data_IF_019927461490
#
_entry.id   IF_019927461490
#
_cell.length_a   1.000
_cell.length_b   1.000
_cell.length_c   1.000
_cell.angle_alpha   90.00
_cell.angle_beta   90.00
_cell.angle_gamma   90.00
#
_symmetry.space_group_name_H-M   'P 1'
#
loop_
_entity.id
_entity.type
_entity.pdbx_description
1 polymer ?
#
# COMPACT_ATOMS: atom_id res chain seq x y z
N UNK A 1 5.33 -8.38 8.08
CA UNK A 1 5.38 -8.21 9.17
C UNK A 1 4.84 -6.07 9.60
N UNK A 2 4.82 -5.99 10.51
CA UNK A 2 4.34 -4.45 10.34
C UNK A 2 5.45 -3.87 11.61
N UNK A 3 5.81 -2.54 11.32
CA UNK A 3 5.83 -1.41 12.27
C UNK A 3 4.83 -0.59 13.02
N UNK A 4 4.86 -1.08 14.45
CA UNK A 4 4.05 -0.17 15.01
C UNK A 4 4.04 1.17 15.70
N UNK A 5 3.39 2.14 15.89
CA UNK A 5 3.84 3.36 16.28
C UNK A 5 2.74 3.90 17.24
N UNK A 6 2.97 4.22 18.75
CA UNK A 6 1.96 4.11 19.39
C UNK A 6 2.61 4.27 21.02
N UNK A 7 2.46 4.35 22.14
CA UNK A 7 2.36 4.14 23.17
C UNK A 7 1.50 3.10 23.58
N UNK A 8 2.22 1.23 24.18
CA UNK A 8 1.14 0.88 24.72
C UNK A 8 0.04 1.12 25.60
N UNK A 9 -0.96 0.57 25.70
CA UNK A 9 -1.99 1.00 26.66
C UNK A 9 -1.42 0.21 27.82
N UNK A 10 -1.11 0.94 29.18
CA UNK A 10 -0.47 0.43 30.23
C UNK A 10 -2.14 -0.26 30.97
N UNK A 11 -2.67 -1.08 30.49
CA UNK A 11 -4.16 -1.32 31.45
C UNK A 11 -3.48 -1.52 33.11
N UNK A 12 -3.89 -0.19 33.01
CA UNK A 12 -3.77 0.07 34.74
C UNK A 12 -5.55 0.53 34.88
N UNK A 13 -6.47 -0.23 35.90
CA UNK A 13 -7.55 0.22 35.85
C UNK A 13 -8.23 1.89 36.35
N UNK A 14 -7.26 2.50 37.08
CA UNK A 14 -7.38 3.58 37.73
C UNK A 14 -7.71 4.67 36.66
N UNK A 15 -9.18 5.48 36.27
CA UNK A 15 -9.11 6.71 35.84
C UNK A 15 -8.74 7.77 36.36
N UNK A 16 -7.57 8.38 35.86
CA UNK A 16 -6.99 9.70 35.96
C UNK A 16 -7.84 10.43 34.91
N UNK A 17 -8.43 11.09 35.95
CA UNK A 17 -9.49 11.98 34.92
C UNK A 17 -8.53 13.71 35.04
N UNK A 18 -8.20 13.90 33.82
CA UNK A 18 -7.92 15.29 32.87
C UNK A 18 -6.76 14.84 31.78
N UNK A 19 -6.35 14.06 31.56
CA UNK A 19 -5.22 13.99 30.20
C UNK A 19 -5.89 13.21 28.89
N UNK A 20 -6.52 14.11 28.02
CA UNK A 20 -6.82 13.86 26.69
C UNK A 20 -5.40 13.60 25.71
N UNK A 21 -4.62 12.28 26.51
CA UNK A 21 -3.52 12.18 25.26
C UNK A 21 -4.60 10.89 24.66
N UNK A 22 -4.75 11.43 23.13
CA UNK A 22 -5.16 11.26 21.88
C UNK A 22 -3.74 10.11 21.56
N UNK A 23 -3.34 9.28 22.37
CA UNK A 23 -2.25 8.39 21.88
C UNK A 23 -2.40 7.98 20.26
N UNK A 24 -2.18 8.74 19.11
CA UNK A 24 -2.14 7.96 17.97
C UNK A 24 -1.62 6.96 18.09
N UNK A 25 -2.16 5.89 17.14
CA UNK A 25 -1.68 4.44 17.21
C UNK A 25 -1.81 4.30 15.77
N UNK A 26 -0.77 3.81 15.09
CA UNK A 26 -0.38 3.46 13.71
C UNK A 26 0.39 2.54 13.22
N UNK A 27 0.08 1.44 12.26
CA UNK A 27 1.11 0.96 11.79
C UNK A 27 1.25 0.95 10.24
N UNK A 28 2.74 0.39 10.11
CA UNK A 28 3.00 0.13 8.63
C UNK A 28 3.13 -1.19 8.24
N UNK A 29 2.70 -1.90 7.55
CA UNK A 29 2.64 -3.08 6.97
C UNK A 29 3.85 -3.70 5.87
N UNK A 30 5.23 -3.57 6.51
CA UNK A 30 6.02 -3.92 4.82
C UNK A 30 5.76 -5.04 4.32
N UNK A 31 5.46 -5.14 3.34
CA UNK A 31 5.30 -5.69 2.00
C UNK A 31 6.44 -6.14 0.62
N UNK A 32 7.45 -5.30 0.81
CA UNK A 32 8.26 -5.60 -0.43
C UNK A 32 9.58 -4.78 0.07
N UNK A 33 10.97 -5.51 0.01
CA UNK A 33 12.16 -4.99 0.57
C UNK A 33 12.92 -5.10 -0.88
N UNK A 34 13.92 -4.33 -0.54
CA UNK A 34 15.66 -4.73 -2.16
C UNK A 34 16.47 -4.85 -1.38
N UNK A 35 17.18 -6.34 -1.32
CA UNK A 35 18.44 -6.68 -0.74
C UNK A 35 19.61 -5.68 -1.20
N UNK A 36 20.09 -5.07 -0.60
CA UNK A 36 20.99 -4.07 -0.38
C UNK A 36 22.48 -4.41 -1.15
N UNK A 37 23.12 -6.02 -0.68
CA UNK A 37 24.12 -6.46 -1.52
C UNK A 37 23.90 -6.93 -2.73
N UNK A 38 22.83 -7.87 -3.21
CA UNK A 38 22.57 -8.35 -4.54
C UNK A 38 21.45 -7.63 -5.58
N UNK A 39 20.81 -6.25 -4.53
CA UNK A 39 19.37 -5.79 -5.28
C UNK A 39 18.07 -6.47 -5.70
N UNK A 40 18.39 -7.84 -5.00
CA UNK A 40 17.42 -8.80 -5.05
C UNK A 40 15.78 -8.00 -4.46
N UNK A 41 14.86 -8.02 -5.46
CA UNK A 41 13.55 -7.74 -4.63
C UNK A 41 12.49 -8.95 -4.25
N UNK A 42 12.39 -8.26 -2.87
CA UNK A 42 11.21 -9.70 -2.35
C UNK A 42 10.37 -8.72 -1.90
N UNK A 43 9.06 -9.85 -2.60
CA UNK A 43 7.53 -8.90 -2.65
C UNK A 43 6.63 -9.76 -1.85
N UNK A 44 6.29 -9.86 -0.92
CA UNK A 44 4.94 -10.29 -0.30
C UNK A 44 5.45 -10.46 1.06
N UNK A 45 4.25 -10.37 2.06
CA UNK A 45 4.29 -10.41 3.53
C UNK A 45 4.98 -11.42 3.80
N UNK A 46 4.55 -13.16 3.37
CA UNK A 46 5.01 -13.87 3.79
C UNK A 46 6.42 -14.09 3.82
N UNK A 47 6.58 -14.23 1.97
CA UNK A 47 8.26 -14.12 1.43
C UNK A 47 9.23 -13.21 2.23
N UNK A 48 8.76 -12.17 2.54
CA UNK A 48 9.49 -11.22 3.42
C UNK A 48 10.11 -11.59 5.05
N UNK A 49 9.12 -12.53 5.90
CA UNK A 49 9.09 -12.84 6.99
C UNK A 49 10.37 -14.11 6.36
N UNK A 50 9.98 -14.86 5.67
CA UNK A 50 11.08 -16.28 5.24
C UNK A 50 12.55 -15.19 4.90
N UNK A 51 12.67 -13.99 4.25
CA UNK A 51 13.52 -13.45 4.08
C UNK A 51 14.22 -13.19 5.20
N UNK A 52 13.98 -12.37 6.32
CA UNK A 52 14.38 -12.24 6.89
C UNK A 52 14.59 -13.07 8.19
N UNK A 53 14.03 -14.12 7.83
CA UNK A 53 14.70 -15.47 9.05
C UNK A 53 15.79 -16.41 8.53
N UNK A 54 15.72 -15.88 6.87
CA UNK A 54 16.86 -16.90 6.25
C UNK A 54 18.07 -15.45 6.33
N UNK A 55 17.82 -14.44 6.86
CA UNK A 55 19.13 -13.66 6.64
C UNK A 55 19.41 -13.45 8.21
N UNK A 56 18.97 -13.88 9.30
CA UNK A 56 19.25 -13.82 10.83
C UNK A 56 19.81 -15.08 11.45
N UNK A 57 18.98 -16.33 9.86
CA UNK A 57 19.82 -17.80 10.63
C UNK A 57 19.05 -18.07 11.28
N UNK A 58 17.37 -18.09 11.44
CA UNK A 58 16.71 -18.19 12.54
C UNK A 58 15.72 -19.07 11.91
N UNK A 59 15.41 -20.08 12.21
CA UNK A 59 14.23 -20.94 11.90
C UNK A 59 12.91 -20.77 11.65
N UNK A 60 12.41 -19.61 12.98
CA UNK A 60 11.33 -19.56 13.50
C UNK A 60 11.08 -18.07 13.84
N UNK A 61 10.41 -17.61 13.84
CA UNK A 61 9.99 -16.26 14.48
C UNK A 61 10.23 -16.15 15.77
N UNK A 62 9.61 -17.37 16.24
CA UNK A 62 10.20 -17.13 17.97
C UNK A 62 11.40 -17.08 18.61
N UNK A 63 12.64 -18.02 17.63
CA UNK A 63 13.69 -18.33 17.87
C UNK A 63 14.00 -16.80 16.99
N UNK A 64 13.93 -16.48 15.86
CA UNK A 64 14.22 -15.08 15.45
C UNK A 64 14.15 -13.78 16.83
N UNK A 65 12.87 -13.46 17.52
CA UNK A 65 12.79 -12.51 18.60
C UNK A 65 13.51 -12.72 19.68
N UNK A 66 13.19 -14.35 20.08
CA UNK A 66 14.13 -14.81 21.42
C UNK A 66 15.20 -14.67 21.77
N UNK A 67 16.08 -15.28 20.42
CA UNK A 67 17.42 -15.92 20.54
C UNK A 67 18.20 -15.06 20.22
N UNK A 68 17.71 -14.82 18.65
CA UNK A 68 18.40 -13.42 17.55
C UNK A 68 18.59 -12.31 18.26
N UNK A 69 17.73 -11.60 18.58
CA UNK A 69 17.28 -10.23 18.64
C UNK A 69 17.42 -9.86 20.38
N UNK A 70 17.03 -10.72 20.89
CA UNK A 70 16.84 -10.84 22.81
C UNK A 70 15.88 -10.08 22.81
N UNK A 71 14.51 -10.03 22.24
CA UNK A 71 13.27 -9.62 22.63
C UNK A 71 13.69 -8.07 22.57
N UNK A 72 14.53 -7.74 21.78
CA UNK A 72 14.52 -6.60 21.62
C UNK A 72 13.90 -5.97 19.78
N UNK A 73 12.88 -5.62 20.27
CA UNK A 73 11.66 -5.26 19.06
C UNK A 73 11.69 -3.68 18.47
N UNK A 74 12.50 -3.01 19.63
CA UNK A 74 12.10 -1.71 19.33
C UNK A 74 13.38 -1.02 18.17
N UNK A 75 12.63 -0.67 17.04
CA UNK A 75 13.62 -0.19 15.75
C UNK A 75 14.13 1.21 15.88
N UNK A 76 13.72 1.58 16.90
CA UNK A 76 14.83 3.03 16.90
C UNK A 76 16.33 2.96 18.01
N UNK A 77 16.02 1.19 18.50
CA UNK A 77 17.21 1.02 19.25
C UNK A 77 18.79 1.66 18.62
N UNK A 78 19.77 2.42 19.93
CA UNK A 78 20.84 2.59 19.16
C UNK A 78 21.66 2.04 19.99
N UNK A 79 21.47 1.16 20.90
CA UNK A 79 22.36 -0.17 21.99
C UNK A 79 22.68 -0.94 21.19
N UNK A 80 22.48 -1.09 20.16
CA UNK A 80 22.63 -2.51 20.01
C UNK A 80 23.43 -2.58 19.02
N UNK A 81 24.66 -3.76 19.76
CA UNK A 81 26.12 -3.87 18.69
C UNK A 81 25.03 -4.01 16.85
N UNK A 82 26.60 -3.60 16.27
CA UNK A 82 26.22 -3.92 14.66
C UNK A 82 26.21 -5.32 14.33
N UNK A 83 27.03 -6.32 15.12
CA UNK A 83 27.21 -7.56 15.15
C UNK A 83 26.20 -8.35 15.22
N UNK A 84 25.38 -7.53 16.04
CA UNK A 84 23.60 -8.75 16.17
C UNK A 84 22.87 -8.29 15.34
N UNK A 85 22.21 -9.16 14.93
CA UNK A 85 21.05 -9.08 13.95
C UNK A 85 19.78 -8.50 14.72
N UNK A 86 19.41 -7.41 13.85
CA UNK A 86 18.08 -6.34 14.18
C UNK A 86 17.25 -5.36 13.48
N UNK A 87 16.41 -5.29 13.64
CA UNK A 87 15.64 -4.86 12.83
C UNK A 87 15.76 -3.70 13.43
N UNK A 88 16.09 -2.21 12.43
CA UNK A 88 16.24 -0.96 12.79
C UNK A 88 15.51 0.43 12.28
N UNK A 89 15.64 1.19 12.68
CA UNK A 89 15.11 2.39 11.54
C UNK A 89 16.69 3.08 11.39
N UNK A 90 17.45 3.00 10.76
CA UNK A 90 18.74 3.85 10.30
C UNK A 90 18.93 5.17 9.12
N UNK A 91 18.87 6.13 10.36
CA UNK A 91 19.16 7.72 9.70
C UNK A 91 19.72 8.09 8.41
N UNK A 92 19.91 7.64 7.50
CA UNK A 92 20.93 7.47 6.21
C UNK A 92 21.71 9.47 6.88
N UNK A 93 22.91 9.44 6.93
CA UNK A 93 23.87 10.68 6.55
C UNK A 93 23.82 11.90 5.60
N UNK A 94 23.59 10.71 3.83
CA UNK A 94 23.56 11.17 2.87
C UNK A 94 21.93 11.24 2.03
N UNK A 95 21.69 12.82 2.09
CA UNK A 95 20.02 12.88 1.89
C UNK A 95 20.31 11.80 0.08
N UNK A 96 19.38 10.96 0.31
CA UNK A 96 19.01 10.23 -0.78
C UNK A 96 17.89 10.68 -1.80
N UNK A 97 18.29 10.95 -2.85
CA UNK A 97 17.07 11.42 -3.75
C UNK A 97 16.20 10.62 -3.72
N UNK A 98 15.23 10.82 -2.93
CA UNK A 98 13.97 10.42 -2.74
C UNK A 98 13.04 10.65 -4.01
N UNK A 99 12.82 9.75 -5.06
CA UNK A 99 11.17 10.27 -5.76
C UNK A 99 10.24 9.99 -4.67
N UNK A 100 9.55 10.93 -4.88
CA UNK A 100 8.45 10.73 -3.93
C UNK A 100 7.53 9.68 -4.32
N UNK A 101 7.30 8.92 -3.43
CA UNK A 101 6.78 7.39 -3.66
C UNK A 101 5.12 7.91 -4.17
N UNK A 102 4.74 7.09 -4.84
CA UNK A 102 3.89 7.07 -5.45
C UNK A 102 2.31 6.20 -4.27
N UNK A 103 1.52 7.18 -4.38
CA UNK A 103 0.18 6.36 -3.31
C UNK A 103 -0.86 5.49 -3.86
N UNK A 104 -0.82 4.32 -3.76
CA UNK A 104 -1.89 4.09 -4.39
C UNK A 104 -2.97 3.35 -3.40
N UNK A 105 -4.12 2.77 -3.87
CA UNK A 105 -5.17 1.25 -2.98
C UNK A 105 -4.28 0.51 -2.77
N UNK A 106 -4.51 0.16 -1.45
CA UNK A 106 -4.24 -1.29 -0.68
C UNK A 106 -4.64 -2.25 -1.99
N UNK A 107 -3.49 -3.15 -1.95
CA UNK A 107 -4.49 -4.94 -2.72
C UNK A 107 -5.37 -5.59 -1.97
N UNK A 108 -6.30 -6.09 -2.04
CA UNK A 108 -6.81 -6.92 -1.74
C UNK A 108 -8.34 -6.72 -1.15
N UNK A 109 -8.37 -5.61 -1.19
CA UNK A 109 -9.97 -4.60 -1.03
C UNK A 109 -10.43 -4.40 -1.73
N UNK A 110 -11.87 -5.23 -1.69
CA UNK A 110 -12.91 -5.20 -2.83
C UNK A 110 -13.77 -4.64 -2.21
N UNK A 111 -15.36 -5.10 -2.97
CA UNK A 111 -16.70 -4.48 -2.73
C UNK A 111 -17.34 -5.83 -2.29
N UNK A 112 -16.87 -6.98 -2.79
CA UNK A 112 -17.77 -8.41 -2.36
C UNK A 112 -18.15 -8.66 -1.19
N UNK A 113 -17.84 -8.14 -0.18
CA UNK A 113 -18.35 -8.67 1.33
C UNK A 113 -19.79 -8.66 0.96
N UNK A 114 -20.53 -9.43 1.54
CA UNK A 114 -22.03 -10.16 2.22
C UNK A 114 -22.67 -8.42 3.03
N UNK A 115 -22.03 -7.76 3.66
CA UNK A 115 -22.56 -6.81 4.09
C UNK A 115 -22.24 -5.15 3.70
N UNK A 116 -21.55 -5.40 2.27
CA UNK A 116 -21.27 -4.12 1.71
C UNK A 116 -22.20 -3.29 1.40
N UNK A 117 -22.94 -2.54 1.64
CA UNK A 117 -23.65 -1.37 0.72
C UNK A 117 -23.20 -0.12 -0.23
N UNK A 118 -24.23 0.17 -0.61
CA UNK A 118 -23.63 1.23 -2.08
C UNK A 118 -23.81 3.06 -1.11
N UNK A 119 -23.49 2.70 0.12
CA UNK A 119 -23.64 3.83 0.71
C UNK A 119 -22.04 4.75 0.67
N UNK A 120 -21.95 5.80 0.54
CA UNK A 120 -20.66 6.42 0.55
C UNK A 120 -20.43 6.43 2.19
N UNK A 121 -20.86 6.42 3.03
CA UNK A 121 -20.42 6.09 4.46
C UNK A 121 -19.78 4.47 4.60
N UNK A 122 -20.34 3.75 4.33
CA UNK A 122 -20.07 2.49 4.14
C UNK A 122 -18.42 2.14 3.96
N UNK A 123 -17.97 1.27 5.28
CA UNK A 123 -16.52 1.63 5.28
C UNK A 123 -15.78 1.07 4.29
N UNK A 124 -16.35 -0.07 3.40
CA UNK A 124 -15.62 -0.62 2.43
C UNK A 124 -15.41 0.35 1.32
N UNK A 125 -16.83 0.89 0.70
CA UNK A 125 -16.75 2.04 0.05
C UNK A 125 -15.86 3.36 0.43
N UNK A 126 -16.04 3.46 1.41
CA UNK A 126 -14.57 5.11 1.30
C UNK A 126 -13.61 4.78 1.73
N UNK A 127 -13.23 2.95 1.71
CA UNK A 127 -11.69 2.77 1.87
C UNK A 127 -10.69 1.83 1.27
N UNK A 128 -11.78 1.55 0.12
CA UNK A 128 -11.30 0.54 -0.56
C UNK A 128 -10.70 1.39 -2.14
N UNK A 129 -11.04 2.65 -2.32
CA UNK A 129 -9.77 3.69 -3.22
C UNK A 129 -8.85 4.78 -2.58
N UNK A 130 -8.78 4.42 -0.90
CA UNK A 130 -7.95 5.47 -0.28
C UNK A 130 -6.48 4.90 -0.66
N UNK A 131 -5.87 6.28 -0.84
CA UNK A 131 -4.26 5.84 -1.59
C UNK A 131 -3.29 5.52 -0.05
N UNK A 132 -3.68 4.26 0.92
CA UNK A 132 -2.71 4.15 1.63
C UNK A 132 -1.34 2.85 1.51
N UNK A 133 -1.10 2.67 0.04
CA UNK A 133 -0.35 1.70 -0.22
C UNK A 133 0.80 2.78 -0.95
N UNK A 134 2.14 2.94 -0.36
CA UNK A 134 3.31 3.49 -0.68
C UNK A 134 4.14 2.75 -1.65
N UNK A 135 4.69 3.33 -2.55
CA UNK A 135 5.62 2.58 -3.45
C UNK A 135 6.52 3.66 -4.60
N UNK A 136 7.74 2.72 -4.37
CA UNK A 136 8.84 3.53 -5.12
C UNK A 136 9.25 2.53 -6.35
N UNK A 137 9.56 2.49 -7.53
CA UNK A 137 10.41 1.94 -8.08
C UNK A 137 9.18 0.92 -8.84
N UNK A 138 8.22 1.17 -9.42
CA UNK A 138 7.18 0.45 -9.68
C UNK A 138 7.25 -0.72 -10.40
N UNK A 139 7.47 -0.45 -11.65
CA UNK A 139 8.63 -0.88 -12.68
C UNK A 139 9.07 -2.29 -12.32
N UNK A 140 9.61 -2.50 -11.01
CA UNK A 140 10.11 -3.65 -10.15
C UNK A 140 9.56 -4.19 -9.05
N UNK A 141 7.88 -4.27 -9.24
CA UNK A 141 7.32 -4.47 -8.06
C UNK A 141 6.41 -5.90 -9.23
N UNK A 142 6.24 -7.10 -8.86
CA UNK A 142 5.10 -7.74 -9.12
C UNK A 142 4.00 -7.70 -9.71
N UNK A 143 3.78 -8.70 -10.24
CA UNK A 143 2.56 -8.76 -11.40
C UNK A 143 0.86 -8.06 -10.12
N UNK A 144 0.97 -8.87 -8.76
CA UNK A 144 0.06 -9.00 -7.99
C UNK A 144 0.01 -7.30 -7.82
N UNK A 145 -1.18 -6.86 -7.81
CA UNK A 145 -1.57 -5.61 -7.60
C UNK A 145 -1.00 -4.28 -8.81
N UNK A 146 -0.60 -4.92 -10.08
CA UNK A 146 -0.58 -3.90 -11.27
C UNK A 146 -1.76 -2.56 -11.23
N UNK A 147 -2.75 -3.51 -11.52
CA UNK A 147 -4.55 -2.51 -11.04
C UNK A 147 -4.03 -1.25 -10.87
N UNK A 148 -3.99 -1.44 -9.00
CA UNK A 148 -3.59 -0.69 -7.95
C UNK A 148 -2.72 0.12 -8.21
N UNK A 149 -1.43 -0.34 -8.93
CA UNK A 149 -0.32 0.56 -9.11
C UNK A 149 -0.64 1.30 -9.74
N UNK A 150 -1.38 1.51 -11.24
CA UNK A 150 -1.39 1.73 -12.19
C UNK A 150 -2.20 2.87 -11.54
N UNK A 151 -3.41 2.64 -11.05
CA UNK A 151 -4.24 3.66 -10.00
C UNK A 151 -3.30 5.16 -9.51
N UNK A 152 -2.45 4.62 -8.63
CA UNK A 152 -1.53 5.58 -8.04
C UNK A 152 -0.56 6.21 -8.98
N UNK A 153 0.55 5.90 -10.29
CA UNK A 153 0.83 6.63 -10.99
C UNK A 153 0.08 6.98 -11.70
N UNK A 154 -1.64 7.28 -12.40
CA UNK A 154 -2.10 7.41 -13.15
C UNK A 154 -2.97 8.92 -12.19
N UNK A 155 -3.36 8.64 -10.99
CA UNK A 155 -3.14 9.66 -10.28
C UNK A 155 -2.23 10.53 -9.91
N UNK A 156 -0.79 10.41 -10.16
CA UNK A 156 0.05 11.55 -10.12
C UNK A 156 0.48 11.96 -11.23
N UNK A 157 0.39 11.28 -12.21
CA UNK A 157 0.61 11.52 -13.82
C UNK A 157 -0.23 12.56 -14.78
N UNK A 158 -1.27 12.36 -14.27
CA UNK A 158 -2.29 13.07 -15.34
C UNK A 158 -2.71 14.10 -14.84
N UNK A 159 -1.99 14.85 -13.13
CA UNK A 159 -1.75 16.16 -13.31
C UNK A 159 -0.99 16.82 -13.90
N UNK A 160 0.32 16.11 -14.02
CA UNK A 160 1.37 17.00 -14.57
C UNK A 160 1.70 16.62 -16.13
N UNK A 161 1.16 15.72 -16.91
CA UNK A 161 1.13 15.12 -18.06
C UNK A 161 0.35 16.08 -18.84
N UNK A 162 0.84 16.82 -19.85
CA UNK A 162 -0.08 18.04 -21.10
C UNK A 162 0.01 16.80 -22.37
N UNK A 163 -0.89 16.67 -22.94
CA UNK A 163 -1.08 16.15 -24.43
C UNK A 163 -1.56 15.23 -24.82
N UNK A 164 -3.18 14.84 -23.50
CA UNK A 164 -3.69 13.84 -24.12
C UNK A 164 -3.60 12.33 -23.46
N UNK A 165 -4.26 11.56 -24.08
CA UNK A 165 -4.27 10.08 -23.30
C UNK A 165 -3.10 9.38 -24.01
N UNK A 166 -2.90 9.09 -25.00
CA UNK A 166 -1.87 8.90 -25.56
C UNK A 166 -0.52 9.14 -24.96
N UNK A 167 -0.40 10.45 -24.81
CA UNK A 167 1.15 10.75 -23.69
C UNK A 167 1.11 10.12 -21.98
N UNK A 168 0.11 10.46 -21.50
CA UNK A 168 0.00 10.08 -20.49
C UNK A 168 0.09 8.44 -20.57
N UNK A 169 -1.10 7.80 -21.08
CA UNK A 169 -0.16 6.26 -21.52
C UNK A 169 1.33 5.96 -21.57
N UNK A 170 2.42 6.44 -22.62
CA UNK A 170 3.58 6.58 -22.65
C UNK A 170 4.37 7.02 -21.40
N UNK A 171 3.68 7.54 -20.85
CA UNK A 171 4.22 8.24 -19.17
C UNK A 171 3.86 7.07 -18.10
N UNK A 172 2.86 6.26 -18.32
CA UNK A 172 2.62 5.38 -17.56
C UNK A 172 3.32 4.11 -17.69
N UNK A 173 3.67 4.10 -19.15
CA UNK A 173 4.36 2.60 -19.24
C UNK A 173 5.82 2.89 -18.82
N UNK A 174 6.70 3.97 -18.85
CA UNK A 174 7.60 4.29 -19.09
C UNK A 174 8.18 3.96 -17.34
N UNK A 175 7.22 4.72 -16.48
CA UNK A 175 7.58 4.46 -15.18
C UNK A 175 7.04 3.04 -13.94
N UNK A 176 5.78 2.33 -15.01
CA UNK A 176 5.34 1.18 -14.54
C UNK A 176 6.11 -0.06 -15.25
N UNK A 177 6.58 -0.31 -16.46
CA UNK A 177 6.90 -1.20 -17.05
C UNK A 177 5.41 -1.96 -17.98
N UNK A 178 4.38 -1.17 -17.68
CA UNK A 178 3.60 -1.91 -18.44
C UNK A 178 3.33 -1.35 -20.10
N UNK A 179 3.38 -2.49 -20.58
CA UNK A 179 3.09 -1.96 -22.19
C UNK A 179 1.98 -1.20 -22.45
N UNK A 180 2.18 -0.21 -23.31
CA UNK A 180 1.58 1.09 -23.64
C UNK A 180 0.28 0.79 -23.96
N UNK A 181 -0.35 -0.07 -25.14
CA UNK A 181 -1.27 -0.80 -25.26
C UNK A 181 -2.37 -0.91 -24.27
N UNK A 182 -1.87 -2.44 -23.31
CA UNK A 182 -2.15 -2.07 -21.67
C UNK A 182 -2.45 -1.57 -20.95
N UNK A 183 -1.82 -0.26 -20.94
CA UNK A 183 -2.43 1.14 -20.34
C UNK A 183 -3.45 1.91 -20.71
N UNK A 184 -3.44 2.02 -22.16
CA UNK A 184 -4.56 2.66 -22.71
C UNK A 184 -6.01 1.97 -22.47
N UNK A 185 -5.97 0.06 -22.04
CA UNK A 185 -6.98 -0.42 -21.61
C UNK A 185 -7.26 0.03 -20.34
N UNK A 186 -6.37 0.41 -19.88
CA UNK A 186 -6.70 0.33 -18.48
C UNK A 186 -7.27 1.64 -18.12
N UNK A 187 -7.01 2.82 -18.49
CA UNK A 187 -7.34 4.38 -18.85
C UNK A 187 -8.79 3.95 -19.30
N UNK A 188 -9.04 3.65 -20.27
CA UNK A 188 -10.47 2.96 -20.72
C UNK A 188 -11.13 2.82 -19.88
N UNK A 189 -11.15 1.71 -19.37
CA UNK A 189 -11.90 0.88 -18.16
C UNK A 189 -11.99 1.69 -16.44
N UNK A 190 -10.92 2.68 -16.38
CA UNK A 190 -11.20 3.61 -15.28
C UNK A 190 -12.34 4.96 -15.72
N UNK A 191 -12.13 4.99 -17.49
CA UNK A 191 -13.19 6.34 -17.50
C UNK A 191 -14.28 5.42 -17.92
N UNK A 192 -14.60 4.56 -18.06
CA UNK A 192 -16.22 3.83 -18.39
C UNK A 192 -16.65 3.89 -16.70
N UNK A 193 -16.27 3.99 -15.85
CA UNK A 193 -16.83 3.98 -14.13
C UNK A 193 -17.22 5.70 -13.84
N UNK A 194 -16.01 6.07 -14.18
CA UNK A 194 -15.80 7.90 -13.82
C UNK A 194 -16.78 8.37 -14.84
N UNK A 195 -17.29 7.98 -16.11
CA UNK A 195 -18.61 8.65 -16.81
C UNK A 195 -19.73 8.09 -16.27
N UNK A 196 -19.80 7.26 -15.66
CA UNK A 196 -21.12 6.54 -15.15
C UNK A 196 -21.87 5.68 -16.23
N UNK A 197 -20.68 4.87 -17.12
CA UNK A 197 -21.42 3.94 -18.43
C UNK A 197 -21.77 2.84 -17.46
N UNK A 198 -21.09 2.35 -16.60
CA UNK A 198 -20.68 1.79 -15.61
C UNK A 198 -21.51 2.06 -14.20
N UNK A 199 -22.94 1.44 -13.08
CA UNK A 199 -22.87 1.94 -11.87
C UNK A 199 -21.83 1.16 -11.35
N UNK A 200 -22.12 1.42 -9.83
CA UNK A 200 -21.43 0.71 -8.76
C UNK A 200 -22.01 -0.36 -8.31
N UNK A 201 -23.21 -0.68 -8.28
CA UNK A 201 -23.98 -1.43 -7.89
C UNK A 201 -23.73 -2.97 -8.35
N UNK A 202 -22.79 -2.88 -9.56
CA UNK A 202 -23.01 -4.18 -10.32
C UNK A 202 -21.24 -4.90 -9.29
N UNK A 203 -20.88 -3.98 -8.42
CA UNK A 203 -19.71 -4.20 -7.77
C UNK A 203 -19.88 -4.55 -6.60
N UNK A 204 -21.02 -4.28 -5.69
CA UNK A 204 -21.99 -4.14 -4.70
C UNK A 204 -21.67 -5.58 -4.59
N UNK A 205 -21.25 -6.32 -3.48
CA UNK A 205 -21.15 -7.86 -2.99
C UNK A 205 -20.95 -8.68 -3.82
N UNK A 206 -20.05 -8.21 -4.94
CA UNK A 206 -19.96 -9.12 -6.02
C UNK A 206 -18.32 -8.97 -6.65
N UNK A 207 -17.36 -10.08 -6.21
CA UNK A 207 -16.07 -10.18 -6.75
C UNK A 207 -15.50 -9.85 -8.26
N UNK A 208 -14.26 -9.06 -8.10
CA UNK A 208 -13.82 -8.21 -9.49
C UNK A 208 -12.90 -9.54 -9.50
N UNK A 209 -13.51 -9.56 -11.45
CA UNK A 209 -13.19 -10.81 -11.59
C UNK A 209 -11.81 -10.67 -12.56
N UNK A 210 -11.54 -9.13 -12.92
CA UNK A 210 -10.87 -8.45 -14.07
C UNK A 210 -10.09 -7.93 -13.73
N UNK A 211 -8.97 -7.00 -14.15
CA UNK A 211 -8.49 -6.06 -13.84
C UNK A 211 -9.06 -4.79 -14.64
N UNK A 212 -9.79 -4.99 -16.01
CA UNK A 212 -10.90 -4.02 -16.00
C UNK A 212 -12.25 -3.82 -15.17
N UNK A 213 -12.56 -5.13 -14.50
CA UNK A 213 -13.83 -4.85 -13.39
C UNK A 213 -13.37 -4.05 -12.64
N UNK A 214 -11.81 -4.14 -11.96
CA UNK A 214 -11.36 -3.22 -10.61
C UNK A 214 -11.57 -2.01 -11.24
N UNK A 215 -10.73 -1.70 -12.23
CA UNK A 215 -10.53 -0.17 -12.90
C UNK A 215 -12.06 0.68 -13.16
N UNK A 216 -12.66 -0.17 -13.76
CA UNK A 216 -13.79 0.27 -13.82
C UNK A 216 -14.47 0.55 -12.46
N UNK A 217 -14.72 -0.47 -11.38
CA UNK A 217 -15.35 -0.34 -9.97
C UNK A 217 -14.55 1.48 -9.24
N UNK A 218 -13.38 0.98 -9.67
CA UNK A 218 -12.70 2.56 -8.94
C UNK A 218 -13.20 3.69 -9.40
N UNK A 219 -13.32 3.45 -10.82
CA UNK A 219 -14.06 5.13 -11.74
C UNK A 219 -15.11 5.69 -10.91
N UNK A 220 -16.18 4.01 -10.75
CA UNK A 220 -17.27 4.67 -10.32
C UNK A 220 -17.53 4.90 -8.67
N UNK A 221 -16.68 4.59 -7.92
CA UNK A 221 -16.55 4.95 -6.74
C UNK A 221 -15.92 6.28 -6.37
N UNK A 222 -15.04 6.98 -7.13
CA UNK A 222 -14.49 8.20 -7.56
C UNK A 222 -15.76 9.07 -8.33
N UNK A 223 -16.42 8.72 -9.34
CA UNK A 223 -17.78 9.40 -9.48
C UNK A 223 -18.40 9.98 -8.35
N UNK A 224 -18.83 8.59 -7.41
CA UNK A 224 -19.76 8.76 -6.31
C UNK A 224 -19.23 9.48 -4.84
N UNK A 225 -17.67 9.75 -5.08
CA UNK A 225 -17.56 10.78 -4.23
C UNK A 225 -17.63 12.04 -4.33
N UNK A 226 -17.77 12.33 -5.67
CA UNK A 226 -17.46 13.70 -6.47
C UNK A 226 -18.97 14.79 -6.56
N UNK A 227 -19.70 13.50 -6.12
CA UNK A 227 -21.31 14.02 -6.00
C UNK A 227 -21.71 13.90 -4.66
N UNK A 228 -21.07 13.67 -3.59
CA UNK A 228 -20.99 13.87 -2.12
C UNK A 228 -20.90 15.16 -1.63
N UNK A 229 -19.80 15.73 -2.15
CA UNK A 229 -19.20 16.88 -1.62
C UNK A 229 -19.70 17.94 -2.35
N UNK A 230 -20.52 18.02 -3.45
CA UNK A 230 -21.49 18.88 -4.23
C UNK A 230 -22.32 19.47 -3.47
#
# INVERSE_FOLDING_TARGET
MDLTFGSPTTSSPTPVSGANSDSTRGGILLRTIRRVKDQKIVSGPSRLVDEILAQSGAQSISELVQSKWKDDTFAFSSTVPESRPSLRIITRKKPFTVTNPFRCPRIGLDLSHRSTTDSPFDPRVAFVCKPYRYIINPDLLTFNGRPHTFVGVYDCLSKSTRGGTAKLAEAISNVTGIKKQTVLKYIESLSLGLEGKRSLDKFIRAKTRSVADYLTMVGALRRQSTSVGS
#
